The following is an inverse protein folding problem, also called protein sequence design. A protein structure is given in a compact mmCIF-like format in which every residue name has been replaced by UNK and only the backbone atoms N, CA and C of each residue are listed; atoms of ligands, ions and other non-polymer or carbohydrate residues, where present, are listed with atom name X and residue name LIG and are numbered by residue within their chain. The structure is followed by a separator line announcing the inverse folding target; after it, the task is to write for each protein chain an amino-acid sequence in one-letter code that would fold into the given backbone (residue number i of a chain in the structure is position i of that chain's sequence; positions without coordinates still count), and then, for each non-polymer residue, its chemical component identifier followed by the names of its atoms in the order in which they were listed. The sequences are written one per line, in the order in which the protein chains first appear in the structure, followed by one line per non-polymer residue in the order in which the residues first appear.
data_IF_140182341871
#
_entry.id   IF_140182341871
#
_cell.length_a   1.000
_cell.length_b   1.000
_cell.length_c   1.000
_cell.angle_alpha   90.00
_cell.angle_beta   90.00
_cell.angle_gamma   90.00
#
_symmetry.space_group_name_H-M   'P 1'
#
loop_
_entity.id
_entity.type
_entity.pdbx_description
1 polymer ?
#
# COMPACT_ATOMS: atom_id res chain seq x y z
N UNK A 1 -8.80 5.54 16.60
CA UNK A 1 -7.93 5.77 15.13
C UNK A 1 -7.13 4.27 14.28
N UNK A 2 -7.74 4.05 12.77
CA UNK A 2 -7.44 2.99 12.87
C UNK A 2 -6.46 2.87 11.70
N UNK A 3 -5.10 2.09 11.39
CA UNK A 3 -4.52 2.10 10.31
C UNK A 3 -4.80 1.84 8.83
N UNK A 4 -4.05 2.54 7.97
CA UNK A 4 -5.07 2.16 6.76
C UNK A 4 -3.72 1.95 5.62
N UNK A 5 -3.60 1.40 4.55
CA UNK A 5 -2.07 1.25 3.77
C UNK A 5 -2.87 1.97 2.21
N UNK A 6 -2.59 3.60 2.16
CA UNK A 6 -2.79 4.09 0.98
C UNK A 6 -1.43 4.08 0.12
N UNK A 7 -2.29 4.16 -0.89
CA UNK A 7 -1.63 4.59 -2.35
C UNK A 7 -0.72 5.81 -2.52
N UNK A 8 0.99 6.10 -2.43
CA UNK A 8 1.66 7.31 -2.55
C UNK A 8 1.87 7.11 -3.78
N UNK A 9 1.91 8.29 -4.50
CA UNK A 9 2.43 8.44 -6.14
C UNK A 9 3.44 9.03 -6.26
N UNK A 10 4.63 8.73 -6.70
CA UNK A 10 5.93 9.91 -6.96
C UNK A 10 5.58 11.40 -7.59
N UNK A 11 4.30 11.44 -8.81
CA UNK A 11 4.11 12.38 -9.56
C UNK A 11 2.66 12.68 -9.41
N UNK A 12 2.12 13.73 -9.84
CA UNK A 12 0.43 13.47 -9.78
C UNK A 12 0.23 12.65 -11.23
N UNK A 13 -1.43 12.36 -11.61
CA UNK A 13 -1.50 11.32 -12.90
C UNK A 13 -2.00 12.54 -13.94
N UNK A 14 -1.62 12.70 -15.20
CA UNK A 14 -2.10 13.44 -15.89
C UNK A 14 -3.66 13.27 -15.86
N UNK A 15 -4.36 11.69 -16.02
CA UNK A 15 -5.93 11.71 -15.52
C UNK A 15 -6.07 11.19 -14.25
N UNK A 16 -7.07 11.68 -13.52
CA UNK A 16 -7.30 10.53 -12.29
C UNK A 16 -7.67 9.22 -12.36
N UNK A 17 -7.51 8.17 -11.37
CA UNK A 17 -7.85 6.70 -11.50
C UNK A 17 -9.48 6.63 -11.18
N UNK A 18 -9.98 5.64 -11.87
CA UNK A 18 -11.45 5.33 -11.29
C UNK A 18 -11.19 4.92 -9.76
N UNK A 19 -12.32 5.75 -9.23
CA UNK A 19 -12.45 5.87 -7.67
C UNK A 19 -13.26 4.33 -7.09
N UNK A 20 -13.00 3.23 -6.33
CA UNK A 20 -13.83 2.54 -6.29
C UNK A 20 -13.93 2.77 -4.98
N UNK A 21 -15.62 2.76 -4.86
CA UNK A 21 -16.60 2.86 -3.43
C UNK A 21 -15.97 2.01 -2.46
N UNK A 22 -15.86 3.14 -1.48
CA UNK A 22 -15.46 2.07 -0.17
C UNK A 22 -14.17 1.47 0.28
N UNK A 23 -13.24 1.70 -1.07
CA UNK A 23 -11.47 1.54 -0.79
C UNK A 23 -11.21 2.33 0.25
N UNK A 24 -10.49 2.41 1.32
CA UNK A 24 -9.65 2.86 2.30
C UNK A 24 -8.82 2.28 2.67
N UNK A 25 -8.15 1.01 2.42
CA UNK A 25 -6.85 0.28 3.03
C UNK A 25 -7.06 0.26 4.04
N UNK A 26 -8.04 0.03 5.35
CA UNK A 26 -8.69 -0.10 5.91
C UNK A 26 -8.02 -1.63 6.62
N UNK A 27 -8.87 -2.38 5.50
CA UNK A 27 -9.03 -3.88 5.99
C UNK A 27 -7.89 -4.25 5.49
N UNK A 28 -7.10 -4.33 4.33
CA UNK A 28 -5.81 -4.54 4.19
C UNK A 28 -4.56 -4.20 5.28
N UNK A 29 -4.73 -3.28 6.11
CA UNK A 29 -4.03 -2.70 7.20
C UNK A 29 -4.14 -3.98 8.43
N UNK A 30 -5.71 -4.32 8.59
CA UNK A 30 -6.14 -5.27 9.67
C UNK A 30 -6.09 -6.47 9.63
N UNK A 31 -5.93 -6.96 8.70
CA UNK A 31 -5.34 -8.60 8.36
C UNK A 31 -4.24 -8.54 7.47
N UNK A 32 -3.16 -7.59 7.93
CA UNK A 32 -1.84 -7.76 6.85
C UNK A 32 -0.98 -9.01 6.93
N UNK A 33 -1.45 -9.07 8.18
CA UNK A 33 -0.37 -10.69 8.62
C UNK A 33 -1.09 -11.88 8.04
N UNK A 34 -2.45 -11.72 7.24
CA UNK A 34 -3.03 -12.95 6.74
C UNK A 34 -2.53 -12.57 4.98
N UNK A 35 -2.63 -11.41 4.38
CA UNK A 35 -2.22 -10.81 3.56
C UNK A 35 -1.05 -11.04 2.94
N UNK A 36 0.04 -11.15 4.30
CA UNK A 36 1.49 -11.05 3.57
C UNK A 36 1.69 -12.74 3.48
N UNK A 37 0.81 -13.74 4.17
CA UNK A 37 0.92 -14.91 3.71
C UNK A 37 0.67 -15.28 3.10
N UNK A 38 -0.80 -14.76 2.10
CA UNK A 38 -1.13 -15.11 1.03
C UNK A 38 -0.38 -14.62 0.07
N UNK A 39 0.44 -13.67 0.29
CA UNK A 39 1.58 -13.16 -1.15
C UNK A 39 2.58 -14.27 -1.34
N UNK A 40 3.30 -14.66 0.14
CA UNK A 40 4.26 -16.16 -0.11
C UNK A 40 3.69 -16.83 -0.75
N UNK A 41 2.54 -17.42 -0.70
CA UNK A 41 2.17 -18.56 -0.95
C UNK A 41 1.93 -18.23 -2.65
N UNK A 42 1.31 -17.21 -3.30
CA UNK A 42 1.69 -16.48 -4.60
C UNK A 42 2.77 -16.04 -5.13
N UNK A 43 3.86 -16.23 -4.50
CA UNK A 43 5.61 -15.64 -4.75
C UNK A 43 5.32 -14.20 -5.46
N UNK A 44 4.52 -13.46 -4.65
CA UNK A 44 4.90 -12.05 -5.06
C UNK A 44 5.20 -11.11 -3.86
N UNK A 45 5.84 -9.82 -4.28
CA UNK A 45 6.35 -8.97 -2.80
C UNK A 45 5.03 -8.74 -1.74
N UNK A 46 5.05 -9.09 -0.37
CA UNK A 46 3.93 -8.86 0.39
C UNK A 46 3.80 -6.87 0.44
N UNK A 47 2.32 -6.54 0.79
CA UNK A 47 2.17 -5.18 0.26
C UNK A 47 3.05 -4.13 2.17
N UNK A 48 3.70 -5.19 2.58
CA UNK A 48 4.56 -4.41 3.32
C UNK A 48 5.90 -4.71 3.12
N UNK A 49 6.05 -5.30 2.19
CA UNK A 49 7.61 -4.68 1.35
C UNK A 49 7.69 -3.69 0.76
N UNK A 50 6.59 -3.15 0.60
CA UNK A 50 6.15 -2.06 -0.62
C UNK A 50 5.66 -0.67 0.21
N UNK A 51 6.06 -0.73 1.28
CA UNK A 51 5.83 0.24 2.32
C UNK A 51 7.46 1.56 2.50
N UNK A 52 7.14 2.66 2.60
CA UNK A 52 7.93 3.90 2.78
C UNK A 52 7.53 5.21 3.19
N UNK A 53 8.06 6.03 3.59
CA UNK A 53 7.67 6.84 3.97
C UNK A 53 8.59 8.24 3.87
N UNK A 54 7.92 9.54 3.50
CA UNK A 54 9.11 10.75 2.92
C UNK A 54 9.85 11.05 4.50
N UNK A 55 11.17 11.51 4.22
CA UNK A 55 11.85 11.89 5.20
C UNK A 55 11.44 13.17 6.07
N UNK A 56 10.62 13.85 5.02
CA UNK A 56 10.20 14.98 5.71
C UNK A 56 8.82 14.69 6.39
N UNK A 57 8.50 13.73 6.42
CA UNK A 57 6.97 12.93 7.42
C UNK A 57 8.01 12.24 8.60
N UNK A 58 9.10 11.75 8.65
CA UNK A 58 9.44 11.15 9.36
C UNK A 58 10.57 12.02 10.66
N UNK A 59 11.34 12.71 10.02
CA UNK A 59 11.51 14.26 10.86
C UNK A 59 11.03 14.82 11.53
N UNK A 60 9.56 15.21 10.87
CA UNK A 60 8.16 15.52 11.71
C UNK A 60 8.03 14.96 12.96
N UNK A 61 7.84 13.42 12.31
CA UNK A 61 7.38 12.69 13.86
C UNK A 61 8.60 12.47 15.07
N UNK A 62 9.62 12.46 14.47
CA UNK A 62 10.45 12.37 15.19
C UNK A 62 10.73 13.62 16.21
N UNK A 63 10.50 15.00 15.76
CA UNK A 63 10.70 15.78 16.27
C UNK A 63 9.38 16.51 17.29
N UNK A 64 8.54 15.74 17.03
CA UNK A 64 7.26 15.38 18.22
C UNK A 64 7.60 14.29 19.43
N UNK A 65 8.37 13.19 19.10
CA UNK A 65 8.43 12.50 20.14
C UNK A 65 9.50 12.86 20.88
N UNK A 66 10.38 14.07 20.43
CA UNK A 66 11.76 14.23 21.62
C UNK A 66 13.24 14.25 21.14
N UNK A 67 12.93 13.67 19.60
CA UNK A 67 14.22 13.01 19.03
C UNK A 67 15.12 14.17 17.83
N UNK A 68 16.10 14.19 17.83
CA UNK A 68 16.55 15.63 16.90
C UNK A 68 17.21 14.65 15.76
N UNK A 69 16.18 14.63 14.54
CA UNK A 69 16.69 14.22 13.42
C UNK A 69 18.02 14.35 12.89
N UNK A 70 18.52 15.14 13.03
CA UNK A 70 20.02 15.63 12.78
C UNK A 70 21.00 14.62 13.07
N UNK A 71 20.67 14.01 14.22
CA UNK A 71 21.85 12.78 14.75
C UNK A 71 21.32 11.66 14.32
N UNK A 72 20.29 11.25 13.56
CA UNK A 72 19.51 9.97 12.90
C UNK A 72 20.19 10.11 11.98
N UNK A 73 20.71 8.69 11.19
CA UNK A 73 20.46 7.83 10.47
C UNK A 73 18.92 7.83 9.60
N UNK A 74 18.24 8.55 8.70
CA UNK A 74 16.90 8.24 8.31
C UNK A 74 17.24 7.23 6.78
N UNK A 75 16.49 6.06 7.21
CA UNK A 75 15.84 5.65 5.90
C UNK A 75 15.42 6.68 4.61
N UNK A 76 16.30 6.03 3.38
CA UNK A 76 15.44 7.16 1.80
C UNK A 76 14.16 6.29 1.84
N UNK A 77 13.28 7.38 1.27
CA UNK A 77 12.18 7.38 0.22
C UNK A 77 11.86 6.21 -0.66
N UNK A 78 11.82 5.17 -0.64
CA UNK A 78 11.81 4.08 -1.89
C UNK A 78 10.81 4.49 -2.69
N UNK A 79 10.81 3.99 -3.88
CA UNK A 79 9.95 4.24 -5.05
C UNK A 79 10.04 2.86 -5.48
N UNK A 80 8.60 2.36 -6.19
CA UNK A 80 8.41 0.73 -6.70
C UNK A 80 7.80 0.97 -7.87
N UNK A 81 8.39 0.38 -9.30
CA UNK A 81 7.89 0.05 -9.98
C UNK A 81 6.50 -0.07 -9.77
N UNK A 82 5.04 0.79 -10.89
CA UNK A 82 3.31 0.23 -10.80
C UNK A 82 3.41 -0.63 -10.85
N UNK A 83 4.02 -1.69 -12.01
CA UNK A 83 3.96 -3.01 -12.22
C UNK A 83 4.35 -4.02 -11.58
N UNK A 84 5.04 -3.63 -10.22
CA UNK A 84 5.49 -4.37 -8.73
C UNK A 84 4.44 -4.74 -8.52
N UNK A 85 3.24 -3.52 -8.14
CA UNK A 85 2.75 -3.13 -7.06
C UNK A 85 1.23 -3.89 -7.95
N UNK A 86 1.03 -3.83 -9.07
CA UNK A 86 -0.30 -4.32 -9.73
C UNK A 86 0.07 -5.87 -9.66
N UNK A 87 1.44 -6.97 -10.33
CA UNK A 87 1.59 -7.75 -9.94
C UNK A 87 0.95 -8.60 -8.49
N UNK A 88 1.55 -7.97 -7.07
CA UNK A 88 1.24 -8.55 -6.20
C UNK A 88 -0.47 -8.28 -6.06
N UNK A 89 -0.96 -6.89 -6.03
CA UNK A 89 -2.44 -6.80 -6.10
C UNK A 89 -3.32 -7.95 -6.61
N UNK A 90 -2.91 -8.16 -8.19
CA UNK A 90 -3.76 -9.11 -8.93
C UNK A 90 -3.44 -10.12 -8.38
N UNK A 91 -2.44 -10.60 -7.86
CA UNK A 91 -2.10 -12.36 -7.14
C UNK A 91 -3.36 -12.24 -6.09
N UNK A 92 -3.07 -11.17 -4.98
CA UNK A 92 -3.73 -11.48 -3.83
C UNK A 92 -5.36 -10.81 -4.22
N UNK A 93 -5.69 -10.67 -5.30
CA UNK A 93 -7.14 -10.35 -5.37
C UNK A 93 -7.58 -12.08 -5.81
N UNK A 94 -6.57 -12.30 -7.08
CA UNK A 94 -7.02 -13.88 -6.99
C UNK A 94 -6.96 -15.28 -6.27
N UNK A 95 -5.89 -14.82 -5.14
CA UNK A 95 -5.72 -15.70 -4.05
C UNK A 95 -7.09 -15.37 -2.51
N UNK A 96 -7.79 -13.92 -2.51
CA UNK A 96 -8.57 -13.78 -2.15
C UNK A 96 -9.71 -14.59 -2.26
N UNK A 97 -9.98 -13.85 -3.76
CA UNK A 97 -11.42 -14.46 -4.23
C UNK A 97 -11.62 -16.26 -4.16
N UNK A 98 -10.48 -16.69 -4.26
CA UNK A 98 -10.54 -18.30 -4.46
C UNK A 98 -10.20 -19.04 -2.76
N UNK A 99 -10.07 -18.10 -1.61
CA UNK A 99 -10.31 -18.40 -0.72
C UNK A 99 -10.53 -17.38 0.76
N UNK A 100 -12.03 -17.47 0.49
CA UNK A 100 -12.41 -16.52 1.16
C UNK A 100 -12.46 -16.63 2.56
N UNK A 101 -12.84 -17.84 3.44
CA UNK A 101 -12.72 -18.65 4.41
C UNK A 101 -10.85 -17.91 4.88
N UNK A 102 -10.30 -17.49 4.81
CA UNK A 102 -8.59 -17.25 5.49
C UNK A 102 -8.67 -15.94 5.83
N UNK A 103 -9.77 -14.95 5.69
CA UNK A 103 -9.81 -14.14 5.83
C UNK A 103 -11.12 -13.65 6.99
N UNK A 104 -10.84 -12.71 7.39
CA UNK A 104 -12.18 -12.45 8.32
C UNK A 104 -13.20 -11.29 7.69
N UNK A 105 -12.66 -10.71 7.40
CA UNK A 105 -13.32 -9.72 6.13
C UNK A 105 -13.19 -9.88 4.55
N UNK A 106 -13.14 -10.55 3.55
CA UNK A 106 -12.73 -10.74 2.73
C UNK A 106 -13.67 -9.34 1.99
N UNK A 107 -14.21 -9.23 1.80
CA UNK A 107 -14.89 -8.25 1.06
C UNK A 107 -14.36 -7.11 0.99
N UNK A 108 -14.42 -6.42 2.10
CA UNK A 108 -13.41 -5.19 2.65
C UNK A 108 -11.95 -4.80 2.06
N UNK A 109 -11.58 -6.75 1.88
CA UNK A 109 -10.40 -6.26 1.86
C UNK A 109 -10.05 -6.87 0.13
N UNK A 110 -10.90 -6.99 -0.48
CA UNK A 110 -10.93 -7.17 -2.04
C UNK A 110 -11.64 -5.73 -3.05
N UNK A 111 -12.42 -4.84 -2.06
CA UNK A 111 -12.32 -3.61 -2.39
C UNK A 111 -11.85 -2.60 -2.45
N UNK A 112 -10.36 -3.02 -1.02
CA UNK A 112 -9.27 -2.35 -0.80
C UNK A 112 -8.43 -2.37 -1.96
N UNK A 113 -7.94 -3.94 -2.43
CA UNK A 113 -7.20 -4.35 -3.16
C UNK A 113 -7.44 -3.91 -4.53
N UNK A 114 -8.83 -3.62 -5.06
CA UNK A 114 -9.36 -3.27 -6.50
C UNK A 114 -8.96 -1.75 -6.64
N UNK A 115 -9.42 -1.11 -5.52
CA UNK A 115 -8.97 0.68 -5.34
C UNK A 115 -7.45 1.02 -5.52
N UNK A 116 -6.62 0.05 -4.87
CA UNK A 116 -4.73 0.02 -5.23
C UNK A 116 -4.50 -0.51 -6.58
N UNK A 117 -5.57 -1.56 -7.06
CA UNK A 117 -4.77 -1.95 -8.95
C UNK A 117 -5.60 -0.75 -9.77
N UNK A 118 -6.93 0.01 -9.10
CA UNK A 118 -7.40 1.11 -10.10
C UNK A 118 -5.96 2.30 -10.33
N UNK A 119 -5.43 2.50 -9.08
CA UNK A 119 -4.48 3.77 -8.81
C UNK A 119 -3.36 3.26 -9.54
N UNK A 120 -2.63 1.83 -9.47
CA UNK A 120 -1.38 1.76 -9.92
C UNK A 120 -1.48 1.21 -11.04
N UNK A 121 -2.75 0.99 -11.99
CA UNK A 121 -3.10 0.95 -13.32
C UNK A 121 -2.72 2.13 -14.04
N UNK A 122 -3.38 2.99 -13.67
CA UNK A 122 -2.66 4.60 -14.22
C UNK A 122 -2.11 4.97 -13.69
N UNK A 123 -1.34 4.72 -12.92
CA UNK A 123 0.51 4.89 -12.69
C UNK A 123 1.22 4.13 -13.77
N UNK A 124 0.89 3.02 -13.93
CA UNK A 124 1.69 2.25 -14.69
C UNK A 124 2.08 2.87 -16.29
N UNK A 125 -0.11 3.34 -16.48
CA UNK A 125 0.31 4.15 -17.75
C UNK A 125 0.63 5.13 -18.19
N UNK A 126 1.19 6.25 -16.80
CA UNK A 126 1.76 7.37 -17.03
C UNK A 126 3.06 6.97 -16.86
N UNK A 127 3.57 5.86 -16.41
CA UNK A 127 5.09 5.69 -16.10
C UNK A 127 5.30 6.38 -14.71
N UNK A 128 4.39 6.52 -13.68
CA UNK A 128 4.62 6.76 -11.92
C UNK A 128 4.85 6.04 -11.32
N UNK A 129 5.71 5.66 -10.40
CA UNK A 129 6.36 4.98 -9.55
C UNK A 129 5.02 5.39 -8.49
N UNK A 130 5.15 4.30 -7.19
CA UNK A 130 4.83 4.43 -6.02
C UNK A 130 5.28 3.73 -5.08
N UNK A 131 4.76 3.78 -4.00
CA UNK A 131 4.69 3.04 -2.62
C UNK A 131 3.72 3.13 -1.61
N UNK A 132 3.63 2.62 -0.71
CA UNK A 132 2.38 2.23 -0.08
C UNK A 132 2.96 3.23 1.54
N UNK A 133 1.86 4.08 1.90
CA UNK A 133 2.48 4.67 3.19
C UNK A 133 1.36 3.94 4.46
N UNK A 134 1.81 3.96 5.36
CA UNK A 134 0.43 3.50 6.73
C UNK A 134 0.01 5.10 6.97
N UNK A 135 -1.26 5.10 7.02
CA UNK A 135 -1.93 6.34 7.12
C UNK A 135 -2.72 6.02 8.24
N UNK A 136 -3.15 7.15 9.58
CA UNK A 136 -3.77 7.08 10.73
C UNK A 136 -4.98 7.67 10.21
N UNK A 137 -6.20 7.02 10.19
CA UNK A 137 -7.52 7.49 9.64
C UNK A 137 -8.88 7.70 10.60
#
# INVERSE_FOLDING_TARGET
MALAFVVTLEKELPAPAAPVKGANGKAIARESDRIDSAARRKNVEPPTALLSESQAALIEQLKADGFDPSKMRLPPEQWFPAAEGLKTVRALIDYVSNNLNDFKQPNPILRDLRGIESTLGAAEAAGVRFHLTKADV
#
